data_IF_087246050765
#
_entry.id   IF_087246050765
#
_cell.length_a   1.000
_cell.length_b   1.000
_cell.length_c   1.000
_cell.angle_alpha   90.00
_cell.angle_beta   90.00
_cell.angle_gamma   90.00
#
_symmetry.space_group_name_H-M   'P 1'
#
loop_
_entity.id
_entity.type
_entity.pdbx_description
1 polymer ?
#
# COMPACT_ATOMS: atom_id res chain seq x y z
N UNK A 1 17.61 -14.67 -11.31
CA UNK A 1 17.79 -13.62 -11.71
C UNK A 1 17.74 -13.09 -13.12
N UNK A 2 18.73 -13.75 -14.02
CA UNK A 2 19.10 -13.70 -15.09
C UNK A 2 17.53 -14.73 -16.14
N UNK A 3 17.21 -15.39 -16.12
CA UNK A 3 16.19 -16.54 -16.52
C UNK A 3 15.01 -15.68 -16.22
N UNK A 4 14.77 -14.81 -15.41
CA UNK A 4 13.65 -14.13 -14.67
C UNK A 4 13.87 -12.66 -15.85
N UNK A 5 14.55 -12.45 -16.10
CA UNK A 5 15.21 -10.86 -16.90
C UNK A 5 15.09 -11.46 -18.07
N UNK A 6 15.28 -12.12 -18.68
CA UNK A 6 15.01 -13.00 -19.63
C UNK A 6 13.63 -13.12 -20.50
N UNK A 7 12.46 -13.71 -19.08
CA UNK A 7 11.09 -13.58 -20.09
C UNK A 7 10.69 -12.43 -19.58
N UNK A 8 11.08 -10.95 -18.81
CA UNK A 8 10.68 -9.93 -18.95
C UNK A 8 10.87 -9.31 -20.25
N UNK A 9 12.09 -9.39 -21.01
CA UNK A 9 12.39 -8.78 -22.47
C UNK A 9 11.75 -9.54 -23.17
N UNK A 10 11.31 -10.83 -23.30
CA UNK A 10 10.63 -11.68 -24.24
C UNK A 10 9.29 -10.63 -24.05
N UNK A 11 8.75 -10.46 -22.81
CA UNK A 11 7.13 -9.99 -23.20
C UNK A 11 7.61 -8.91 -23.22
N UNK A 12 8.75 -7.76 -23.22
CA UNK A 12 8.77 -6.54 -23.82
C UNK A 12 8.52 -6.47 -25.59
N UNK A 13 8.77 -7.88 -26.01
CA UNK A 13 9.04 -8.25 -27.26
C UNK A 13 10.75 -7.78 -27.88
N UNK A 14 11.22 -7.92 -26.88
CA UNK A 14 13.03 -7.48 -27.41
C UNK A 14 13.67 -8.99 -26.98
N UNK A 15 14.45 -8.97 -28.24
CA UNK A 15 15.33 -10.31 -27.99
C UNK A 15 17.40 -10.09 -27.18
N UNK A 16 17.08 -8.30 -26.72
CA UNK A 16 18.26 -8.46 -25.82
C UNK A 16 17.41 -7.68 -24.31
N UNK A 17 18.59 -8.15 -23.28
CA UNK A 17 18.46 -7.86 -21.93
C UNK A 17 18.17 -6.77 -21.54
N UNK A 18 17.99 -6.02 -21.18
CA UNK A 18 18.21 -4.75 -20.26
C UNK A 18 18.17 -4.28 -19.05
N UNK A 19 19.31 -3.35 -18.00
CA UNK A 19 19.11 -3.19 -16.90
C UNK A 19 17.84 -3.11 -16.29
N UNK A 20 17.04 -2.57 -17.16
CA UNK A 20 15.52 -2.82 -16.80
C UNK A 20 14.91 -3.93 -16.48
N UNK A 21 14.86 -4.92 -17.26
CA UNK A 21 14.53 -5.82 -17.29
C UNK A 21 15.04 -6.46 -15.77
N UNK A 22 16.09 -6.89 -15.43
CA UNK A 22 16.77 -6.82 -14.00
C UNK A 22 16.05 -6.16 -12.60
N UNK A 23 15.62 -4.94 -13.24
CA UNK A 23 15.38 -4.07 -11.77
C UNK A 23 13.78 -4.37 -11.80
N UNK A 24 13.34 -4.79 -12.37
CA UNK A 24 12.07 -4.99 -12.49
C UNK A 24 11.91 -6.67 -11.92
N UNK A 25 12.68 -7.26 -12.21
CA UNK A 25 12.65 -8.61 -11.45
C UNK A 25 13.36 -9.11 -10.07
N UNK A 26 14.32 -8.04 -9.93
CA UNK A 26 15.09 -7.99 -8.76
C UNK A 26 14.39 -8.00 -7.35
N UNK A 27 13.43 -7.19 -7.90
CA UNK A 27 12.21 -7.77 -6.55
C UNK A 27 12.05 -8.89 -6.10
N UNK A 28 11.37 -9.42 -7.28
CA UNK A 28 10.56 -10.63 -7.54
C UNK A 28 11.17 -12.04 -7.23
N UNK A 29 12.63 -11.59 -7.51
CA UNK A 29 13.38 -13.03 -7.59
C UNK A 29 14.26 -12.94 -6.28
N UNK A 30 14.06 -11.61 -5.35
CA UNK A 30 14.72 -11.61 -4.13
C UNK A 30 14.01 -11.89 -3.15
N UNK A 31 12.71 -11.47 -2.88
CA UNK A 31 11.25 -12.43 -2.50
C UNK A 31 10.69 -13.43 -2.33
N UNK A 32 10.87 -13.93 -3.72
CA UNK A 32 9.78 -15.12 -3.88
C UNK A 32 9.03 -14.74 -4.69
N UNK A 33 8.31 -16.02 -5.69
CA UNK A 33 7.16 -15.74 -5.98
C UNK A 33 6.29 -16.04 -5.34
N UNK A 34 5.59 -15.48 -3.92
CA UNK A 34 4.15 -16.15 -3.15
C UNK A 34 3.32 -16.76 -4.80
N UNK A 35 2.15 -17.80 -5.05
CA UNK A 35 1.13 -17.89 -6.12
C UNK A 35 0.62 -16.79 -5.76
N UNK A 36 0.71 -15.75 -6.08
CA UNK A 36 -0.55 -14.67 -6.13
C UNK A 36 -1.86 -15.10 -6.47
N UNK A 37 -2.90 -14.99 -5.51
CA UNK A 37 -4.42 -15.15 -6.15
C UNK A 37 -4.17 -14.17 -7.32
N UNK A 38 -4.74 -14.56 -8.69
CA UNK A 38 -5.16 -13.45 -9.71
C UNK A 38 -6.53 -12.43 -8.95
N UNK A 39 -5.64 -11.54 -8.71
CA UNK A 39 -6.88 -10.19 -8.20
C UNK A 39 -7.61 -9.66 -9.78
N UNK A 40 -8.34 -9.43 -9.57
CA UNK A 40 -9.04 -8.03 -10.59
C UNK A 40 -7.78 -6.42 -9.86
N UNK A 41 -7.96 -5.75 -10.99
CA UNK A 41 -6.70 -4.51 -10.57
C UNK A 41 -7.93 -3.88 -9.90
N UNK A 42 -9.73 -3.94 -9.53
CA UNK A 42 -10.12 -3.32 -8.37
C UNK A 42 -9.61 -3.97 -7.30
N UNK A 43 -9.67 -5.36 -7.39
CA UNK A 43 -9.04 -5.70 -5.78
C UNK A 43 -8.18 -5.43 -5.87
N UNK A 44 -7.01 -5.24 -6.57
CA UNK A 44 -5.50 -5.32 -6.40
C UNK A 44 -5.78 -3.78 -5.91
N UNK A 45 -6.38 -2.66 -6.64
CA UNK A 45 -6.71 -1.61 -6.28
C UNK A 45 -7.27 -1.23 -3.99
N UNK A 46 -8.04 -2.42 -3.93
CA UNK A 46 -8.50 -2.22 -2.73
C UNK A 46 -7.55 -2.62 -1.96
N UNK A 47 -6.81 -3.73 -2.29
CA UNK A 47 -5.84 -4.21 -1.08
C UNK A 47 -4.37 -3.24 -1.12
N UNK A 48 -4.18 -2.79 -1.94
CA UNK A 48 -3.12 -1.54 -2.01
C UNK A 48 -3.42 -0.94 -1.27
N UNK A 49 -4.74 -0.14 -0.98
CA UNK A 49 -5.41 0.95 -0.07
C UNK A 49 -5.15 0.31 1.04
N UNK A 50 -5.36 -0.76 1.16
CA UNK A 50 -5.65 -1.47 2.55
C UNK A 50 -4.23 -1.75 3.46
N UNK A 51 -3.07 -2.44 2.42
CA UNK A 51 -1.66 -2.63 2.74
C UNK A 51 -1.21 -1.03 2.95
N UNK A 52 -1.11 -0.61 2.51
CA UNK A 52 -0.78 1.17 2.30
C UNK A 52 -1.16 2.07 3.53
N UNK A 53 -2.26 1.91 4.21
CA UNK A 53 -2.55 2.43 5.01
C UNK A 53 -1.89 1.90 6.42
N UNK A 54 -1.79 0.47 6.38
CA UNK A 54 -1.14 -0.50 7.83
C UNK A 54 0.02 0.26 8.02
N UNK A 55 0.73 0.06 6.33
CA UNK A 55 1.86 0.47 6.15
C UNK A 55 2.64 2.07 6.73
N UNK A 56 1.63 3.08 6.48
CA UNK A 56 1.65 4.27 6.86
C UNK A 56 1.45 4.28 8.49
N UNK A 57 0.14 3.58 8.95
CA UNK A 57 0.10 3.66 9.95
C UNK A 57 1.33 2.74 11.42
N UNK A 58 1.59 1.82 10.65
CA UNK A 58 3.00 1.17 11.28
C UNK A 58 3.91 2.36 11.32
N UNK A 59 4.91 3.14 10.31
CA UNK A 59 5.63 4.15 10.22
C UNK A 59 5.06 4.94 11.25
N UNK A 60 3.78 5.32 11.73
CA UNK A 60 3.43 6.85 12.04
C UNK A 60 3.76 6.40 13.94
N UNK A 61 3.55 4.89 14.42
CA UNK A 61 3.25 4.42 15.53
C UNK A 61 4.38 3.55 16.03
N UNK A 62 5.60 4.08 14.93
CA UNK A 62 7.33 3.38 15.48
C UNK A 62 6.91 1.84 15.19
N UNK A 63 6.15 0.85 14.74
CA UNK A 63 6.55 -0.31 14.60
C UNK A 63 7.51 -0.40 13.51
N UNK A 64 8.30 -0.81 13.24
CA UNK A 64 9.37 -1.34 12.19
C UNK A 64 9.04 -2.20 11.61
N UNK A 65 8.82 -2.52 10.60
CA UNK A 65 8.83 -3.86 9.54
C UNK A 65 9.32 -3.78 8.16
N UNK A 66 9.67 -4.92 7.94
CA UNK A 66 11.05 -5.22 6.69
C UNK A 66 10.27 -4.98 5.31
N UNK A 67 9.03 -5.41 5.49
CA UNK A 67 8.50 -5.17 4.14
C UNK A 67 6.87 -6.33 4.49
N UNK A 68 5.64 -5.02 3.38
CA UNK A 68 4.83 -5.43 3.48
C UNK A 68 4.09 -5.74 1.84
N UNK A 69 3.76 -6.87 2.21
CA UNK A 69 3.38 -7.26 0.86
C UNK A 69 1.64 -7.16 0.45
N UNK A 70 1.61 -7.02 -0.92
CA UNK A 70 -0.15 -6.65 -1.22
C UNK A 70 -0.72 -7.65 -0.44
N UNK A 71 -0.68 -9.45 -0.69
CA UNK A 71 -1.00 -10.57 0.13
C UNK A 71 -0.80 -10.79 1.37
N UNK A 72 0.16 -10.48 2.05
CA UNK A 72 0.85 -10.58 3.47
C UNK A 72 0.42 -10.29 4.36
N UNK A 73 -0.23 -10.24 5.95
CA UNK A 73 -0.68 -9.57 7.03
C UNK A 73 0.32 -9.48 7.78
N UNK A 74 1.48 -9.52 7.81
CA UNK A 74 2.57 -9.61 8.96
C UNK A 74 3.26 -8.86 8.83
N UNK A 75 2.66 -7.78 9.82
CA UNK A 75 3.04 -6.33 10.08
C UNK A 75 3.24 -6.04 11.63
N UNK A 76 2.80 -7.02 12.42
CA UNK A 76 2.93 -7.06 13.77
C UNK A 76 3.83 -8.24 14.05
N UNK A 77 4.78 -8.17 14.27
CA UNK A 77 5.90 -9.45 14.72
C UNK A 77 6.48 -9.29 16.03
N UNK A 78 6.42 -8.63 16.82
CA UNK A 78 7.18 -8.48 18.03
C UNK A 78 6.16 -9.00 19.64
N UNK A 79 6.77 -10.47 19.78
CA UNK A 79 5.96 -10.76 21.06
C UNK A 79 6.88 -10.05 22.16
N UNK A 80 6.55 -8.87 22.88
CA UNK A 80 6.78 -8.59 23.68
C UNK A 80 6.60 -9.20 24.76
N UNK A 81 7.14 -9.68 25.94
CA UNK A 81 6.95 -9.79 27.25
C UNK A 81 6.46 -9.40 28.46
N UNK A 82 6.84 -8.17 28.40
CA UNK A 82 5.94 -6.53 28.81
C UNK A 82 5.63 -5.61 27.63
N UNK A 83 4.11 -5.35 27.55
CA UNK A 83 4.20 -4.09 26.75
C UNK A 83 3.23 -3.05 27.32
N UNK A 84 3.27 -2.14 27.01
CA UNK A 84 2.83 -0.84 27.46
C UNK A 84 1.19 -0.86 26.92
N UNK A 85 0.38 0.08 27.76
CA UNK A 85 -0.90 0.18 27.15
C UNK A 85 -1.02 0.86 26.18
N UNK A 86 0.21 1.76 25.97
CA UNK A 86 -0.17 2.66 24.44
C UNK A 86 0.68 1.59 23.38
N UNK A 87 1.97 0.93 23.31
CA UNK A 87 2.02 -0.07 22.60
C UNK A 87 0.81 -1.06 22.34
N UNK A 88 -0.05 -1.35 22.79
CA UNK A 88 -1.16 -2.06 22.88
C UNK A 88 -2.01 -1.52 21.70
N UNK A 89 -2.74 -0.23 22.35
CA UNK A 89 -3.09 0.69 21.65
C UNK A 89 -2.48 1.10 20.57
N UNK A 90 -1.62 0.95 20.12
CA UNK A 90 -0.66 1.30 18.82
C UNK A 90 -1.09 0.11 17.73
N UNK A 91 -0.65 -0.92 18.48
CA UNK A 91 -1.29 -2.09 17.68
C UNK A 91 -2.69 -2.11 17.23
N UNK A 92 -3.67 -2.03 18.06
CA UNK A 92 -4.74 -1.74 17.49
C UNK A 92 -5.30 -0.68 16.60
N UNK A 93 -4.55 0.31 16.34
CA UNK A 93 -5.00 1.26 15.45
C UNK A 93 -3.97 1.32 14.05
N UNK A 94 -2.61 0.06 13.91
CA UNK A 94 -2.42 -0.44 12.84
C UNK A 94 -3.46 -1.47 12.61
N UNK A 95 -3.72 -2.23 13.10
CA UNK A 95 -4.84 -3.03 12.83
C UNK A 95 -6.03 -2.51 12.27
N UNK A 96 -6.52 -1.40 12.46
CA UNK A 96 -7.55 -0.88 12.33
C UNK A 96 -7.81 0.22 10.61
N UNK A 97 -6.45 0.50 10.91
CA UNK A 97 -5.63 1.62 9.90
C UNK A 97 -6.45 1.69 8.13
N UNK A 98 -6.20 -0.04 7.77
CA UNK A 98 -6.77 -0.62 6.70
C UNK A 98 -8.43 -0.58 6.13
N UNK A 99 -9.11 -0.85 7.21
CA UNK A 99 -10.68 -0.74 7.43
C UNK A 99 -11.03 0.87 7.13
N UNK A 100 -9.86 1.37 8.04
CA UNK A 100 -10.54 3.01 7.91
C UNK A 100 -9.97 3.41 6.74
N UNK A 101 -9.15 3.66 6.08
CA UNK A 101 -8.17 4.00 4.75
C UNK A 101 -9.44 3.72 3.92
N UNK A 102 -10.36 2.08 3.58
CA UNK A 102 -11.30 1.52 2.68
C UNK A 102 -12.62 2.82 2.90
N UNK A 103 -13.13 2.66 4.25
CA UNK A 103 -14.05 3.42 4.82
C UNK A 103 -13.87 4.80 3.82
N UNK A 104 -12.83 5.42 4.24
CA UNK A 104 -12.65 7.00 4.04
C UNK A 104 -12.51 7.08 2.30
N UNK A 105 -11.70 6.50 1.45
CA UNK A 105 -11.46 6.48 0.33
C UNK A 105 -12.71 5.60 -0.64
N UNK A 106 -13.43 4.31 -0.12
CA UNK A 106 -14.40 4.14 -1.14
C UNK A 106 -15.83 4.36 -0.41
N UNK A 107 -16.13 4.59 0.55
CA UNK A 107 -17.10 5.21 1.44
C UNK A 107 -17.61 3.76 1.70
N UNK A 108 -17.37 2.16 1.77
CA UNK A 108 -17.82 1.39 1.82
C UNK A 108 -16.69 0.25 2.89
N UNK A 109 -17.85 -0.73 3.27
CA UNK A 109 -16.84 -1.73 3.56
C UNK A 109 -16.13 -3.43 3.14
N UNK A 110 -14.90 -3.96 3.30
CA UNK A 110 -14.66 -4.66 2.55
C UNK A 110 -14.18 -5.93 3.45
N UNK A 111 -14.10 -7.02 2.95
CA UNK A 111 -14.37 -8.14 3.43
C UNK A 111 -12.65 -8.56 3.73
N UNK A 112 -12.02 -8.10 2.91
CA UNK A 112 -10.45 -8.40 3.35
C UNK A 112 -9.71 -7.53 4.81
N UNK A 113 -10.59 -6.81 5.77
CA UNK A 113 -10.16 -5.98 6.96
C UNK A 113 -10.68 -7.34 8.19
N UNK A 114 -11.55 -8.78 7.73
CA UNK A 114 -11.69 -9.11 8.91
C UNK A 114 -11.22 -9.78 10.05
N UNK A 115 -9.90 -10.28 9.35
CA UNK A 115 -8.83 -10.96 9.85
C UNK A 115 -8.49 -9.95 11.09
N UNK A 116 -7.73 -8.78 10.69
CA UNK A 116 -7.72 -7.43 11.51
C UNK A 116 -8.20 -7.13 12.50
N UNK A 117 -9.53 -6.89 12.49
CA UNK A 117 -10.52 -6.75 13.29
C UNK A 117 -10.48 -7.50 13.62
N UNK A 118 -10.38 -8.51 13.83
CA UNK A 118 -10.63 -9.75 14.46
C UNK A 118 -9.47 -9.46 15.74
N UNK A 119 -8.39 -9.03 15.02
CA UNK A 119 -6.95 -9.58 16.08
C UNK A 119 -7.59 -7.89 17.08
N UNK A 120 -7.92 -6.99 16.47
CA UNK A 120 -7.85 -5.58 17.15
C UNK A 120 -9.08 -5.59 18.51
N UNK A 121 -9.89 -7.13 18.20
CA UNK A 121 -11.28 -7.10 19.01
C UNK A 121 -10.47 -8.23 20.01
N UNK A 122 -9.45 -8.79 20.09
CA UNK A 122 -8.77 -9.61 20.77
C UNK A 122 -7.80 -9.21 21.87
N UNK A 123 -7.52 -8.49 21.26
CA UNK A 123 -6.09 -7.12 21.93
C UNK A 123 -6.49 -6.19 22.66
N UNK A 124 -8.10 -5.83 22.65
CA UNK A 124 -8.99 -4.53 23.44
C UNK A 124 -9.57 -5.38 24.45
N UNK A 125 -9.78 -6.66 23.98
CA UNK A 125 -10.47 -7.39 24.91
C UNK A 125 -9.39 -7.85 26.37
N UNK A 126 -8.42 -8.61 25.51
CA UNK A 126 -7.16 -8.97 26.98
C UNK A 126 -6.89 -7.38 27.52
N UNK A 127 -6.90 -6.49 26.49
CA UNK A 127 -6.44 -5.11 27.47
C UNK A 127 -7.24 -4.59 28.93
N UNK A 128 -8.71 -5.25 28.62
CA UNK A 128 -9.71 -4.75 29.95
C UNK A 128 -9.75 -6.12 30.83
N UNK A 129 -9.93 -7.30 30.05
CA UNK A 129 -10.31 -8.25 30.94
C UNK A 129 -8.87 -8.69 31.87
N UNK A 130 -8.05 -9.00 30.96
CA UNK A 130 -6.52 -10.21 31.44
C UNK A 130 -5.79 -8.77 31.99
N UNK A 131 -5.36 -8.00 31.70
CA UNK A 131 -4.22 -6.87 31.64
C UNK A 131 -4.39 -6.09 32.98
N UNK A 132 -5.92 -5.26 32.85
CA UNK A 132 -6.11 -4.45 33.85
C UNK A 132 -5.94 -2.71 33.26
N UNK A 133 -5.68 -2.92 31.87
CA UNK A 133 -5.55 -1.95 31.03
C UNK A 133 -6.47 -0.96 30.90
N UNK A 134 -7.87 -1.18 31.22
CA UNK A 134 -8.98 -0.76 30.96
C UNK A 134 -9.12 0.50 31.72
N UNK A 135 -10.26 1.82 31.66
CA UNK A 135 -10.39 2.61 31.53
C UNK A 135 -10.95 2.83 33.64
N UNK A 136 -11.46 1.39 33.57
CA UNK A 136 -11.79 1.21 35.39
C UNK A 136 -11.64 -0.50 35.41
N UNK A 137 -11.40 -0.58 37.03
CA UNK A 137 -11.12 -1.79 37.60
C UNK A 137 -12.10 -2.71 37.38
N UNK A 138 -13.38 -2.33 36.90
CA UNK A 138 -14.36 -3.18 36.62
C UNK A 138 -14.68 -3.61 35.41
N UNK A 139 -13.81 -4.43 34.88
CA UNK A 139 -13.55 -4.86 33.33
C UNK A 139 -15.28 -4.55 32.52
N UNK A 140 -15.65 -4.28 31.36
CA UNK A 140 -16.71 -4.11 30.63
C UNK A 140 -16.98 -4.43 29.20
N UNK A 141 -17.69 -4.63 28.39
CA UNK A 141 -17.87 -4.93 27.31
C UNK A 141 -18.04 -3.16 26.77
N UNK A 142 -18.32 -2.32 27.64
CA UNK A 142 -18.85 -1.03 26.82
C UNK A 142 -16.93 -0.51 26.66
N UNK A 143 -15.93 -0.95 27.77
CA UNK A 143 -14.86 -0.14 27.24
C UNK A 143 -14.26 -1.12 26.73
N UNK A 144 -14.20 -2.19 26.62
CA UNK A 144 -13.85 -2.92 24.72
C UNK A 144 -14.11 -1.66 23.76
N UNK A 145 -15.56 -1.61 23.61
CA UNK A 145 -16.08 -0.94 22.10
C UNK A 145 -15.32 0.79 22.29
N UNK A 146 -15.14 1.40 23.41
CA UNK A 146 -14.50 2.70 23.47
C UNK A 146 -13.11 2.54 22.92
N UNK A 147 -12.61 1.77 24.07
CA UNK A 147 -11.46 1.35 23.37
C UNK A 147 -11.17 1.09 21.89
N UNK A 148 -11.96 0.39 20.89
CA UNK A 148 -11.73 0.32 19.38
C UNK A 148 -12.18 1.63 18.67
N UNK A 149 -13.50 2.28 19.14
CA UNK A 149 -13.95 3.36 18.95
C UNK A 149 -12.59 4.49 19.10
N UNK A 150 -12.24 4.53 19.84
CA UNK A 150 -11.69 6.11 20.23
C UNK A 150 -10.10 5.46 19.49
N UNK A 151 -9.58 4.45 19.28
CA UNK A 151 -8.39 3.58 18.21
C UNK A 151 -8.84 3.97 16.89
N UNK A 152 -10.35 3.52 15.98
CA UNK A 152 -10.61 3.90 15.17
C UNK A 152 -10.63 5.39 14.58
N UNK A 153 -10.95 6.07 15.83
CA UNK A 153 -11.58 7.63 15.25
C UNK A 153 -9.99 8.34 14.88
N UNK A 154 -8.76 8.08 15.86
CA UNK A 154 -7.48 8.51 15.89
C UNK A 154 -6.82 8.01 15.03
N UNK A 155 -6.74 7.18 14.40
CA UNK A 155 -6.33 6.55 13.01
C UNK A 155 -6.80 6.99 11.80
N UNK A 156 -7.89 7.25 11.68
CA UNK A 156 -9.06 7.75 10.93
C UNK A 156 -8.47 9.30 10.37
N UNK A 157 -8.35 9.95 11.80
CA UNK A 157 -7.81 11.25 11.59
C UNK A 157 -6.33 11.48 10.81
N UNK A 158 -5.36 10.49 11.20
CA UNK A 158 -4.24 10.38 10.58
C UNK A 158 -4.33 10.40 9.04
N UNK A 159 -4.81 9.15 8.69
CA UNK A 159 -5.08 8.76 7.10
C UNK A 159 -5.59 9.77 6.62
N UNK A 160 -6.94 10.78 6.97
CA UNK A 160 -7.53 11.78 6.52
C UNK A 160 -6.36 13.30 6.38
N UNK A 161 -5.49 13.29 7.30
CA UNK A 161 -4.19 14.50 7.43
C UNK A 161 -3.34 13.98 6.21
N UNK A 162 -2.73 12.61 6.24
CA UNK A 162 -1.83 12.60 5.40
C UNK A 162 -2.11 11.48 3.86
N UNK A 163 -3.50 11.80 3.46
CA UNK A 163 -4.01 11.25 2.59
C UNK A 163 -3.20 10.97 1.08
N UNK A 164 -2.73 12.28 0.67
CA UNK A 164 -1.65 12.28 -0.35
C UNK A 164 -0.47 11.27 -0.11
N UNK A 165 0.15 11.07 0.95
CA UNK A 165 1.42 9.80 1.15
C UNK A 165 0.93 8.88 0.94
N UNK A 166 -0.82 8.71 1.47
CA UNK A 166 -1.11 7.01 1.42
C UNK A 166 -1.49 7.05 0.04
N UNK A 167 -1.82 8.12 -0.79
CA UNK A 167 -1.79 7.71 -1.98
C UNK A 167 -0.51 7.09 -2.96
N UNK A 168 0.52 7.49 -2.78
CA UNK A 168 1.57 7.27 -3.16
C UNK A 168 2.03 6.45 -2.96
N UNK A 169 2.05 5.79 -1.27
CA UNK A 169 2.18 4.09 -0.45
C UNK A 169 1.56 3.15 -1.35
N UNK A 170 0.24 3.67 -1.32
CA UNK A 170 -0.24 2.49 -2.27
C UNK A 170 -0.35 2.55 -3.37
N UNK A 171 -0.19 3.28 -4.16
CA UNK A 171 0.46 3.07 -5.70
C UNK A 171 1.65 2.12 -5.92
N UNK A 172 2.71 2.80 -5.12
CA UNK A 172 3.62 1.70 -4.78
C UNK A 172 3.61 0.44 -4.97
N UNK A 173 2.39 0.43 -4.07
CA UNK A 173 2.05 -1.12 -3.57
C UNK A 173 1.33 -2.19 -4.52
N UNK A 174 0.40 -0.71 -5.30
CA UNK A 174 -0.30 -1.33 -6.39
C UNK A 174 1.00 -1.89 -7.75
N UNK A 175 1.44 -1.45 -8.20
CA UNK A 175 2.75 -1.59 -9.10
C UNK A 175 3.65 -2.68 -8.72
N UNK A 176 4.58 -2.41 -7.77
CA UNK A 176 5.17 -3.71 -6.99
C UNK A 176 4.80 -4.76 -6.46
N UNK A 177 3.89 -4.71 -6.00
CA UNK A 177 3.46 -5.90 -4.80
C UNK A 177 3.87 -5.68 -3.42
N UNK A 178 4.57 -4.78 -2.99
CA UNK A 178 5.22 -4.77 -1.90
C UNK A 178 5.94 -3.28 -1.87
N UNK A 179 5.77 -2.77 -0.24
CA UNK A 179 6.76 -1.50 0.26
C UNK A 179 7.40 -2.09 1.14
N UNK A 180 8.84 -1.48 1.45
CA UNK A 180 9.76 -1.36 2.03
C UNK A 180 9.38 -0.20 3.38
N UNK A 181 10.20 -1.23 4.59
CA UNK A 181 9.69 0.42 5.89
C UNK A 181 10.84 1.76 5.44
N UNK A 182 11.82 1.65 4.40
CA UNK A 182 12.66 2.77 3.96
C UNK A 182 11.98 3.41 2.93
N UNK A 183 10.63 2.90 1.84
CA UNK A 183 10.14 3.53 1.15
C UNK A 183 9.21 4.02 1.81
N UNK A 184 8.37 3.62 2.96
CA UNK A 184 7.46 4.39 3.42
C UNK A 184 7.90 5.70 4.29
N UNK A 185 9.28 5.53 4.79
CA UNK A 185 10.41 6.24 5.42
C UNK A 185 10.35 7.45 4.36
N UNK A 186 11.27 7.24 3.38
CA UNK A 186 11.30 8.21 2.16
C UNK A 186 10.41 9.15 1.79
N UNK A 187 9.10 8.30 1.17
CA UNK A 187 7.13 8.71 1.20
C UNK A 187 6.82 10.02 2.26
N UNK A 188 7.36 9.67 3.51
CA UNK A 188 6.56 10.09 4.79
C UNK A 188 7.63 11.84 5.24
N UNK A 189 8.90 11.51 4.47
CA UNK A 189 9.70 12.72 5.32
C UNK A 189 9.80 13.74 3.87
N UNK A 190 9.30 13.40 2.50
CA UNK A 190 9.70 14.19 1.63
C UNK A 190 8.49 15.19 1.71
N UNK A 191 8.89 16.46 2.33
CA UNK A 191 8.24 17.40 2.32
C UNK A 191 8.07 18.19 0.99
N UNK A 192 7.60 17.82 0.58
CA UNK A 192 6.86 19.11 -0.99
C UNK A 192 7.76 19.58 -1.86
N UNK A 193 8.61 18.27 -2.27
CA UNK A 193 9.30 18.53 -3.76
C UNK A 193 8.41 18.14 -5.19
N UNK A 194 7.57 18.79 -5.40
CA UNK A 194 6.56 18.34 -6.31
C UNK A 194 6.81 17.98 -7.57
N UNK A 195 6.59 17.33 -8.14
CA UNK A 195 7.18 15.77 -9.38
C UNK A 195 7.31 16.40 -10.23
N UNK A 196 8.24 16.51 -10.51
CA UNK A 196 8.80 17.34 -12.34
C UNK A 196 9.36 15.88 -12.94
N UNK A 197 9.49 14.77 -12.28
CA UNK A 197 9.85 13.49 -12.89
C UNK A 197 8.81 12.90 -13.67
N UNK A 198 7.63 12.79 -13.76
CA UNK A 198 6.46 12.14 -14.26
C UNK A 198 6.05 12.96 -15.69
N UNK A 199 5.77 14.49 -15.83
CA UNK A 199 5.65 15.16 -17.09
C UNK A 199 5.97 15.10 -18.34
N UNK A 200 7.93 15.10 -17.97
CA UNK A 200 8.33 14.83 -19.00
C UNK A 200 8.25 13.84 -20.13
N UNK A 201 8.06 12.43 -19.34
CA UNK A 201 7.73 11.27 -19.97
C UNK A 201 6.29 10.91 -21.01
N UNK A 202 5.57 11.85 -20.19
CA UNK A 202 3.93 11.74 -20.66
C UNK A 202 3.85 13.03 -21.37
N UNK A 203 4.96 14.20 -22.00
CA UNK A 203 4.55 15.36 -22.84
C UNK A 203 5.28 14.73 -23.74
N UNK A 204 6.52 13.79 -23.74
CA UNK A 204 7.33 12.86 -25.18
C UNK A 204 6.73 12.38 -25.58
N UNK A 205 5.59 11.22 -25.42
CA UNK A 205 4.59 10.03 -25.52
C UNK A 205 3.69 11.28 -26.29
N UNK A 206 2.85 12.39 -26.12
CA UNK A 206 1.79 13.07 -26.95
C UNK A 206 2.59 14.05 -27.67
N UNK A 207 4.26 14.18 -27.88
CA UNK A 207 4.58 14.65 -29.06
C UNK A 207 4.89 14.10 -30.56
N UNK A 208 5.31 12.30 -30.01
CA UNK A 208 5.49 11.25 -30.79
C UNK A 208 4.13 11.03 -31.38
N UNK A 209 2.73 10.86 -30.54
CA UNK A 209 2.14 10.89 -31.14
C UNK A 209 1.50 11.90 -32.30
N UNK A 210 1.94 12.88 -31.84
CA UNK A 210 1.12 13.96 -33.02
C UNK A 210 2.23 14.03 -33.70
N UNK A 211 3.00 13.79 -34.46
CA UNK A 211 4.40 13.78 -34.87
C UNK A 211 4.14 12.21 -35.95
N UNK A 212 2.96 11.31 -35.54
CA UNK A 212 3.12 10.56 -36.66
C UNK A 212 1.48 10.76 -36.92
N UNK A 213 0.70 11.50 -36.43
CA UNK A 213 -0.92 11.80 -37.13
C UNK A 213 -0.88 13.04 -38.78
N UNK A 214 0.32 13.68 -38.16
CA UNK A 214 0.58 14.73 -39.57
C UNK A 214 1.58 14.57 -40.31
N UNK A 215 1.65 13.15 -40.63
CA UNK A 215 2.42 12.50 -41.38
C UNK A 215 1.66 11.49 -42.70
N UNK A 216 0.36 11.59 -42.54
CA UNK A 216 -0.34 10.67 -43.45
C UNK A 216 -1.26 11.78 -44.12
N UNK A 217 -1.12 13.17 -44.07
CA UNK A 217 -2.03 13.52 -45.22
C UNK A 217 -0.96 14.60 -46.34
N UNK A 218 -1.19 13.68 -47.77
CA UNK A 218 -1.00 14.27 -49.10
C UNK A 218 -1.99 13.52 -49.97
N UNK A 219 -2.30 14.25 -50.48
CA UNK A 219 -3.31 14.00 -51.49
C UNK A 219 -2.90 13.97 -52.95
N UNK A 220 -2.50 12.93 -53.43
CA UNK A 220 -2.70 13.11 -54.88
C UNK A 220 -3.28 13.49 -55.49
N UNK A 221 -2.80 14.87 -56.17
CA UNK A 221 -3.81 15.61 -57.39
C UNK A 221 -3.32 15.09 -58.77
N UNK A 222 -3.66 14.09 -59.09
CA UNK A 222 -3.37 13.77 -60.19
C UNK A 222 -4.31 14.43 -61.91
N UNK A 223 -4.10 15.45 -62.41
CA UNK A 223 -5.01 15.72 -63.44
C UNK A 223 -4.19 15.26 -64.48
N UNK A 224 -5.14 14.35 -65.49
CA UNK A 224 -4.41 14.18 -66.76
C UNK A 224 -5.27 15.28 -67.78
N UNK A 225 -4.96 15.86 -68.40
CA UNK A 225 -5.54 15.93 -70.10
C UNK A 225 -4.60 16.53 -70.57
#
# INVERSE_FOLDING_TARGET
LVNEAAINALKRGSDTIELSDFENVRMRVFYGVQKSRILTEYEKEIQAFYQGAKALSAYWYSFDFEKIELLNDKILNEDFEIESKTQILNQIKVLLSGMAALQIHKNDAFSNSASDVKQAIALAQKMVFELAMGDSFTPSAQSVNKILQDCYDEVSEIIRTMQDKLNQISKQIFVYEFITFEDVQKICESDGVEQEGVSAQEQDLQKLEKDSESSEEKPQDGTLN
#
